data_IF_020150184981
#
_entry.id   IF_020150184981
#
_cell.length_a   1.000
_cell.length_b   1.000
_cell.length_c   1.000
_cell.angle_alpha   90.00
_cell.angle_beta   90.00
_cell.angle_gamma   90.00
#
_symmetry.space_group_name_H-M   'P 1'
#
loop_
_entity.id
_entity.type
_entity.pdbx_description
1 polymer ?
#
# COMPACT_ATOMS: atom_id res chain seq x y z
N UNK A 1 10.48 14.81 -2.47
CA UNK A 1 8.94 14.37 -3.32
C UNK A 1 8.21 14.80 -4.46
N UNK A 2 7.68 16.02 -4.23
CA UNK A 2 7.02 16.54 -5.45
C UNK A 2 7.76 16.54 -6.98
N UNK A 3 9.22 16.37 -7.07
CA UNK A 3 9.90 16.25 -8.18
C UNK A 3 10.31 14.77 -8.34
N UNK A 4 9.76 13.87 -7.90
CA UNK A 4 9.92 12.82 -8.33
C UNK A 4 8.32 11.74 -8.86
N UNK A 5 7.47 12.70 -7.72
CA UNK A 5 6.03 12.54 -8.69
C UNK A 5 5.82 13.24 -9.76
N UNK A 6 6.38 14.69 -10.16
CA UNK A 6 6.41 15.32 -11.69
C UNK A 6 6.73 14.56 -12.05
N UNK A 7 8.27 13.93 -11.76
CA UNK A 7 9.12 13.45 -13.25
C UNK A 7 8.12 11.99 -13.45
N UNK A 8 7.86 11.17 -12.52
CA UNK A 8 6.97 9.72 -12.87
C UNK A 8 5.93 10.10 -13.72
N UNK A 9 4.79 11.34 -13.29
CA UNK A 9 3.57 11.57 -13.90
C UNK A 9 4.45 12.15 -15.56
N UNK A 10 5.45 12.49 -15.61
CA UNK A 10 5.78 13.14 -17.07
C UNK A 10 6.41 11.65 -18.09
N UNK A 11 6.91 10.82 -17.18
CA UNK A 11 7.43 9.62 -17.95
C UNK A 11 6.20 8.75 -17.72
N UNK A 12 5.14 8.70 -17.83
CA UNK A 12 3.89 7.69 -16.76
C UNK A 12 3.41 7.43 -18.58
N UNK A 13 3.14 8.17 -19.27
CA UNK A 13 2.79 7.37 -20.96
C UNK A 13 3.07 6.71 -21.70
N UNK A 14 4.41 7.10 -21.45
CA UNK A 14 5.70 6.60 -22.79
C UNK A 14 5.85 4.92 -21.64
N UNK A 15 6.10 4.89 -20.24
CA UNK A 15 6.39 3.97 -19.43
C UNK A 15 5.64 3.16 -19.52
N UNK A 16 4.04 3.20 -19.95
CA UNK A 16 3.04 2.57 -19.52
C UNK A 16 3.10 1.73 -21.40
N UNK A 17 3.00 2.63 -22.10
CA UNK A 17 3.19 1.67 -23.28
C UNK A 17 5.02 0.92 -23.61
N UNK A 18 5.69 0.91 -23.10
CA UNK A 18 7.18 0.53 -22.66
C UNK A 18 6.62 -0.83 -21.77
N UNK A 19 5.43 -0.89 -21.10
CA UNK A 19 5.53 -2.17 -19.78
C UNK A 19 6.14 -2.19 -18.65
N UNK A 20 6.63 -0.77 -18.29
CA UNK A 20 6.84 -0.37 -16.74
C UNK A 20 5.36 -0.09 -16.03
N UNK A 21 5.86 -0.52 -14.66
CA UNK A 21 4.94 -0.46 -13.53
C UNK A 21 5.02 0.69 -12.92
N UNK A 22 3.96 1.57 -12.19
CA UNK A 22 4.25 2.76 -11.44
C UNK A 22 4.80 2.43 -10.31
N UNK A 23 5.48 1.42 -9.87
CA UNK A 23 6.82 1.57 -9.37
C UNK A 23 7.92 1.53 -9.50
N UNK A 24 7.86 1.05 -11.12
CA UNK A 24 9.24 1.24 -11.63
C UNK A 24 9.78 2.78 -12.31
N UNK A 25 8.44 3.38 -11.91
CA UNK A 25 8.83 4.91 -12.87
C UNK A 25 8.85 5.28 -11.53
N UNK A 26 8.49 5.58 -10.66
CA UNK A 26 8.88 6.06 -9.30
C UNK A 26 9.99 5.44 -8.94
N UNK A 27 11.17 4.34 -9.19
CA UNK A 27 12.21 4.27 -9.23
C UNK A 27 13.24 4.75 -9.98
N UNK A 28 12.72 4.57 -11.42
CA UNK A 28 13.89 5.42 -12.17
C UNK A 28 13.04 7.29 -11.96
N UNK A 29 12.49 7.43 -11.84
CA UNK A 29 12.51 9.16 -11.34
C UNK A 29 12.89 9.42 -9.61
N UNK A 30 13.20 8.65 -8.82
CA UNK A 30 14.06 8.66 -7.40
C UNK A 30 15.66 8.27 -7.99
N UNK A 31 16.02 7.58 -8.62
CA UNK A 31 17.06 7.69 -9.37
C UNK A 31 18.00 8.59 -9.79
N UNK A 32 16.90 9.11 -11.24
CA UNK A 32 17.51 10.08 -11.65
C UNK A 32 17.94 11.12 -10.60
N UNK A 33 16.44 11.59 -10.38
CA UNK A 33 16.64 13.02 -8.87
C UNK A 33 17.57 13.21 -8.10
N UNK A 34 17.95 11.88 -7.58
CA UNK A 34 19.09 11.40 -6.63
C UNK A 34 20.35 11.79 -7.10
N UNK A 35 20.88 11.95 -8.58
CA UNK A 35 22.23 12.27 -9.00
C UNK A 35 22.04 13.84 -9.78
N UNK A 36 20.80 14.41 -9.01
CA UNK A 36 20.34 15.94 -9.43
C UNK A 36 19.92 16.48 -10.39
N UNK A 37 19.48 15.41 -11.25
CA UNK A 37 18.46 15.35 -12.90
C UNK A 37 17.11 15.99 -12.26
N UNK A 38 17.22 16.83 -13.06
CA UNK A 38 15.87 17.93 -12.88
C UNK A 38 14.40 16.89 -13.41
N UNK A 39 13.60 16.96 -12.69
CA UNK A 39 12.14 16.14 -13.65
C UNK A 39 11.84 16.38 -14.96
N UNK A 40 12.12 17.79 -15.54
CA UNK A 40 11.72 18.17 -16.72
C UNK A 40 12.73 18.10 -18.00
N UNK A 41 13.63 18.11 -17.40
CA UNK A 41 15.07 17.76 -18.61
C UNK A 41 15.15 16.17 -18.76
N UNK A 42 15.64 14.79 -17.09
CA UNK A 42 15.16 13.91 -17.01
C UNK A 42 14.23 13.51 -17.40
N UNK A 43 12.86 13.27 -17.22
CA UNK A 43 11.21 13.37 -17.79
C UNK A 43 11.36 13.04 -19.19
N UNK A 44 12.22 14.34 -20.01
CA UNK A 44 11.80 13.97 -21.41
C UNK A 44 13.41 13.14 -22.14
N UNK A 45 14.19 13.10 -21.52
CA UNK A 45 15.32 12.69 -21.53
C UNK A 45 14.93 10.90 -21.60
N UNK A 46 14.49 10.45 -20.35
CA UNK A 46 13.91 9.05 -20.09
C UNK A 46 12.59 8.63 -21.08
N UNK A 47 11.83 9.58 -21.66
CA UNK A 47 10.75 9.25 -22.37
C UNK A 47 11.38 9.36 -23.57
N UNK A 48 12.23 9.77 -24.57
CA UNK A 48 13.14 9.34 -25.75
C UNK A 48 14.19 7.78 -25.63
N UNK A 49 14.19 7.57 -24.45
CA UNK A 49 15.19 6.36 -24.89
C UNK A 49 13.78 5.33 -24.94
N UNK A 50 12.90 5.70 -23.91
CA UNK A 50 11.94 4.51 -23.76
C UNK A 50 10.93 4.16 -25.00
N UNK A 51 10.80 5.61 -25.97
CA UNK A 51 10.57 5.21 -27.03
C UNK A 51 11.23 4.69 -27.88
N UNK A 52 12.61 5.14 -28.14
CA UNK A 52 13.41 4.48 -28.98
C UNK A 52 13.57 2.99 -29.12
N UNK A 53 13.43 2.62 -27.33
CA UNK A 53 13.46 1.37 -27.25
C UNK A 53 12.37 0.54 -27.72
N UNK A 54 11.56 0.81 -27.58
CA UNK A 54 10.10 0.18 -27.60
C UNK A 54 9.97 0.03 -29.18
N UNK A 55 10.43 1.13 -30.25
CA UNK A 55 10.52 1.11 -31.77
C UNK A 55 11.31 0.63 -32.04
N UNK A 56 12.61 0.23 -31.22
CA UNK A 56 13.68 -0.42 -31.89
C UNK A 56 12.83 -2.28 -31.42
N UNK A 57 12.37 -2.47 -30.33
CA UNK A 57 11.93 -3.71 -30.07
C UNK A 57 10.82 -4.01 -31.12
N UNK A 58 9.86 -3.38 -31.63
CA UNK A 58 8.77 -3.39 -32.55
C UNK A 58 9.19 -3.53 -34.23
N UNK A 59 10.39 -2.74 -34.36
CA UNK A 59 10.33 -2.90 -35.76
C UNK A 59 12.13 -3.60 -36.29
N UNK A 60 12.69 -4.04 -34.92
CA UNK A 60 14.12 -4.57 -35.04
C UNK A 60 15.37 -3.72 -35.26
N UNK A 61 16.45 -4.06 -36.44
CA UNK A 61 17.12 -3.49 -37.15
C UNK A 61 18.46 -3.26 -36.46
N UNK A 62 19.26 -1.89 -36.71
CA UNK A 62 20.66 -1.69 -36.38
C UNK A 62 20.18 -1.36 -34.77
N UNK A 63 19.38 -0.78 -34.76
CA UNK A 63 19.20 0.28 -33.36
C UNK A 63 19.05 -0.47 -32.19
N UNK A 64 17.82 -1.68 -32.42
CA UNK A 64 17.90 -2.94 -31.23
C UNK A 64 19.61 -3.92 -31.13
N UNK A 65 19.94 -4.23 -32.28
CA UNK A 65 21.08 -4.30 -32.00
C UNK A 65 22.51 -3.57 -31.31
N UNK A 66 22.55 -2.10 -31.13
CA UNK A 66 22.92 -1.12 -30.50
C UNK A 66 22.56 -1.10 -29.15
N UNK A 67 20.75 -1.13 -28.97
CA UNK A 67 20.59 -1.18 -27.33
C UNK A 67 20.85 -2.58 -26.77
N UNK A 68 20.73 -3.73 -26.88
CA UNK A 68 21.00 -5.16 -27.09
C UNK A 68 22.94 -5.11 -26.42
N UNK A 69 23.54 -5.00 -27.46
CA UNK A 69 25.00 -4.67 -27.30
C UNK A 69 25.11 -3.33 -26.06
N UNK A 70 24.59 -2.70 -26.18
CA UNK A 70 25.19 -1.70 -24.89
C UNK A 70 24.46 -2.38 -23.66
N UNK A 71 23.44 -3.38 -23.86
CA UNK A 71 22.86 -3.80 -22.30
C UNK A 71 23.92 -5.32 -22.36
N UNK A 72 24.60 -5.43 -23.52
CA UNK A 72 25.54 -6.75 -23.19
C UNK A 72 24.61 -8.27 -23.42
N UNK A 73 23.75 -8.12 -24.33
CA UNK A 73 22.94 -8.99 -24.66
C UNK A 73 22.87 -9.36 -25.80
N UNK A 74 22.08 -10.36 -25.92
CA UNK A 74 21.54 -10.46 -27.86
C UNK A 74 20.96 -9.61 -28.12
N UNK A 75 20.16 -9.30 -29.78
CA UNK A 75 18.98 -8.56 -29.91
C UNK A 75 17.80 -9.11 -29.28
N UNK A 76 17.23 -10.59 -29.60
CA UNK A 76 16.30 -11.29 -29.22
C UNK A 76 15.96 -11.50 -27.58
N UNK A 77 17.09 -11.63 -27.05
CA UNK A 77 17.51 -11.56 -25.67
C UNK A 77 17.03 -10.39 -24.93
N UNK A 78 17.58 -8.98 -25.54
CA UNK A 78 16.94 -7.81 -25.17
C UNK A 78 15.32 -7.17 -25.42
N UNK A 79 15.24 -7.98 -26.83
CA UNK A 79 13.87 -7.78 -27.21
C UNK A 79 12.78 -8.35 -25.84
N UNK A 80 12.74 -9.87 -25.87
CA UNK A 80 12.18 -10.48 -24.64
C UNK A 80 12.47 -10.07 -23.62
N UNK A 81 13.55 -9.19 -22.89
CA UNK A 81 13.77 -8.92 -21.95
C UNK A 81 13.21 -7.46 -21.70
N UNK A 82 12.94 -6.63 -22.60
CA UNK A 82 12.39 -5.45 -22.72
C UNK A 82 10.87 -5.70 -22.54
N UNK A 83 10.13 -6.73 -23.09
CA UNK A 83 8.67 -7.43 -23.13
C UNK A 83 8.45 -8.03 -22.15
N UNK A 84 8.96 -8.38 -21.28
CA UNK A 84 8.57 -9.03 -19.94
C UNK A 84 8.74 -8.62 -18.59
N UNK A 85 10.59 -7.18 -18.53
CA UNK A 85 11.14 -6.87 -17.69
C UNK A 85 11.38 -5.67 -18.58
N UNK A 86 10.74 -4.49 -18.75
CA UNK A 86 11.22 -3.61 -19.81
C UNK A 86 12.31 -2.65 -18.32
N UNK A 87 11.48 -2.61 -17.10
CA UNK A 87 12.65 -1.94 -15.88
C UNK A 87 13.99 -2.68 -16.53
N UNK A 88 13.77 -3.52 -16.01
CA UNK A 88 15.52 -4.65 -15.95
C UNK A 88 16.02 -4.06 -17.34
N UNK A 89 15.30 -4.14 -18.60
CA UNK A 89 16.03 -3.78 -19.76
C UNK A 89 16.73 -2.64 -19.96
N UNK A 90 15.73 -1.90 -19.34
CA UNK A 90 16.04 -0.21 -19.41
C UNK A 90 17.50 -0.13 -17.96
N UNK A 91 17.50 -0.65 -16.99
CA UNK A 91 18.42 -0.55 -15.81
C UNK A 91 19.74 -1.09 -17.10
N UNK A 92 19.70 -2.27 -17.52
CA UNK A 92 21.17 -3.21 -18.11
C UNK A 92 21.25 -2.44 -19.16
N UNK A 93 20.88 -1.64 -20.25
CA UNK A 93 21.19 -0.60 -20.59
C UNK A 93 21.76 0.66 -20.12
N UNK A 94 21.29 1.02 -19.26
CA UNK A 94 21.78 2.59 -18.32
C UNK A 94 23.46 2.17 -18.03
N UNK A 95 23.20 0.89 -17.11
CA UNK A 95 24.74 0.48 -16.83
C UNK A 95 25.42 -0.19 -18.21
N UNK A 96 25.32 -0.64 -18.87
CA UNK A 96 25.79 -0.64 -20.21
C UNK A 96 26.82 0.55 -21.00
N UNK A 97 25.53 1.62 -20.47
CA UNK A 97 26.53 2.93 -20.99
C UNK A 97 27.58 3.50 -20.10
N UNK A 98 27.19 3.30 -18.71
CA UNK A 98 28.63 3.39 -17.25
C UNK A 98 29.59 2.44 -17.71
N UNK A 99 30.02 1.44 -18.58
CA UNK A 99 30.98 0.29 -18.49
C UNK A 99 32.07 0.80 -19.92
N UNK A 100 30.82 1.52 -20.76
CA UNK A 100 31.51 1.87 -22.22
C UNK A 100 32.30 2.91 -21.82
N UNK A 101 32.23 3.79 -20.51
CA UNK A 101 32.52 5.47 -20.22
C UNK A 101 32.76 6.23 -21.50
N UNK A 102 33.97 6.67 -21.89
CA UNK A 102 34.20 7.92 -23.35
C UNK A 102 33.06 7.30 -24.46
N UNK A 103 33.05 6.03 -24.76
CA UNK A 103 32.51 5.52 -26.03
C UNK A 103 30.84 5.57 -25.60
N UNK A 104 30.08 5.48 -24.69
CA UNK A 104 28.74 6.24 -24.42
C UNK A 104 27.99 6.79 -25.27
N UNK A 105 29.18 8.08 -25.64
CA UNK A 105 28.40 9.67 -26.60
C UNK A 105 28.37 9.05 -27.56
N UNK A 106 29.21 7.98 -28.35
CA UNK A 106 28.94 7.53 -29.87
C UNK A 106 27.57 6.71 -30.00
N UNK A 107 27.37 6.05 -28.90
CA UNK A 107 26.45 4.84 -28.42
C UNK A 107 25.12 5.44 -28.61
N UNK A 108 25.00 6.84 -27.75
CA UNK A 108 23.44 7.46 -27.69
C UNK A 108 23.25 8.24 -29.63
N UNK A 109 24.51 8.58 -29.90
CA UNK A 109 24.66 9.59 -30.90
C UNK A 109 23.72 8.37 -32.53
N UNK A 110 24.56 7.11 -32.32
CA UNK A 110 24.52 6.53 -32.97
C UNK A 110 22.68 5.69 -32.97
N UNK A 111 22.10 5.93 -31.79
CA UNK A 111 20.90 5.68 -31.58
C UNK A 111 20.01 7.05 -31.92
N UNK A 112 20.65 8.08 -32.77
CA UNK A 112 19.99 9.51 -32.83
C UNK A 112 19.78 10.33 -30.98
N UNK A 113 20.09 9.77 -29.75
CA UNK A 113 19.74 10.38 -28.83
C UNK A 113 20.72 11.53 -28.90
N UNK A 114 21.20 12.53 -29.50
CA UNK A 114 21.94 13.45 -29.53
C UNK A 114 22.00 14.58 -28.60
N UNK A 115 20.45 14.27 -27.84
CA UNK A 115 20.20 15.82 -26.88
C UNK A 115 21.05 15.82 -25.64
N UNK A 116 21.80 16.92 -25.60
CA UNK A 116 22.68 17.06 -24.88
C UNK A 116 22.31 17.21 -23.06
N UNK A 117 21.13 17.19 -23.20
CA UNK A 117 20.62 17.15 -21.62
C UNK A 117 20.34 15.76 -21.28
N UNK A 118 19.95 14.72 -22.24
CA UNK A 118 19.54 13.48 -22.31
C UNK A 118 21.29 12.49 -22.07
N UNK A 119 22.06 12.94 -22.53
CA UNK A 119 23.37 12.62 -22.59
C UNK A 119 23.83 12.90 -21.07
N UNK A 120 23.93 14.15 -20.80
CA UNK A 120 24.03 14.03 -19.10
C UNK A 120 23.28 13.31 -18.31
N UNK A 121 22.15 13.42 -18.67
CA UNK A 121 21.32 12.97 -17.42
C UNK A 121 21.53 11.17 -17.37
N UNK A 122 21.99 10.26 -18.61
CA UNK A 122 22.06 9.36 -18.76
C UNK A 122 23.77 8.64 -17.91
N UNK A 123 24.48 9.77 -19.21
CA UNK A 123 26.27 9.65 -18.11
C UNK A 123 25.83 9.59 -16.74
N UNK A 124 25.28 11.19 -16.22
CA UNK A 124 25.40 11.16 -14.97
C UNK A 124 25.08 10.03 -14.02
N UNK A 125 24.11 9.40 -14.72
CA UNK A 125 23.28 8.05 -13.66
C UNK A 125 23.48 6.74 -14.30
N UNK A 126 24.90 6.61 -15.05
CA UNK A 126 25.47 5.45 -15.21
C UNK A 126 26.44 5.24 -14.60
N UNK A 127 27.29 6.31 -14.35
CA UNK A 127 28.40 6.61 -13.28
C UNK A 127 28.24 6.82 -11.98
N UNK A 128 26.33 6.12 -11.61
CA UNK A 128 25.92 6.05 -9.96
C UNK A 128 26.22 4.28 -10.16
N UNK A 129 26.55 3.73 -10.69
CA UNK A 129 26.23 2.38 -11.18
C UNK A 129 25.22 1.59 -11.08
N UNK A 130 25.31 0.28 -10.18
CA UNK A 130 24.04 -0.22 -9.89
C UNK A 130 22.99 0.48 -8.90
N UNK A 131 22.98 2.16 -8.78
CA UNK A 131 21.70 2.73 -8.30
C UNK A 131 20.56 3.25 -9.08
N UNK A 132 20.34 3.08 -10.28
CA UNK A 132 19.11 2.77 -10.72
C UNK A 132 18.53 1.47 -10.52
N UNK A 133 19.10 0.09 -10.71
CA UNK A 133 18.51 -1.37 -9.87
C UNK A 133 18.10 -1.11 -8.79
N UNK A 134 18.82 -0.85 -7.81
CA UNK A 134 18.31 -0.60 -6.80
C UNK A 134 17.10 0.22 -6.18
N UNK A 135 17.51 1.44 -7.08
CA UNK A 135 15.86 2.21 -6.76
C UNK A 135 14.95 1.57 -7.72
N UNK A 136 14.72 0.94 -8.29
CA UNK A 136 13.59 0.37 -8.94
C UNK A 136 13.29 -1.03 -7.70
N UNK A 137 14.21 -1.77 -7.47
CA UNK A 137 14.01 -2.76 -6.30
C UNK A 137 13.42 -2.32 -5.59
N UNK A 138 13.93 -1.17 -4.76
CA UNK A 138 13.65 -0.63 -3.30
C UNK A 138 11.63 0.11 -3.69
N UNK A 139 11.72 0.44 -4.46
CA UNK A 139 10.68 1.09 -5.09
C UNK A 139 9.15 -0.26 -5.27
N UNK A 140 9.42 -1.07 -6.36
CA UNK A 140 8.87 -2.43 -5.94
C UNK A 140 8.28 -2.72 -4.80
N UNK A 141 9.62 -3.27 -3.92
CA UNK A 141 9.60 -3.63 -2.79
C UNK A 141 8.70 -2.81 -1.51
N UNK A 142 8.56 -1.73 -1.70
CA UNK A 142 7.90 -1.12 -1.14
C UNK A 142 6.48 -0.70 -1.17
N UNK A 143 6.14 -0.87 -3.07
CA UNK A 143 4.76 -0.75 -3.10
C UNK A 143 3.78 -2.07 -3.12
N UNK A 144 4.92 -3.66 -2.75
CA UNK A 144 4.26 -4.61 -2.58
C UNK A 144 4.17 -4.81 -0.98
N UNK A 145 5.01 -4.03 -0.35
CA UNK A 145 4.60 -3.62 1.42
C UNK A 145 3.74 -3.35 1.31
N UNK A 146 3.52 -1.62 0.67
CA UNK A 146 1.96 -1.07 0.66
C UNK A 146 0.81 -1.52 0.23
N UNK A 147 0.76 -1.85 -0.49
CA UNK A 147 -0.22 -2.97 -1.47
C UNK A 147 -0.88 -4.08 0.00
N UNK A 148 0.20 -4.85 0.47
CA UNK A 148 -0.32 -5.78 1.06
C UNK A 148 -0.53 -5.55 2.45
N UNK A 149 -0.14 -3.95 2.82
CA UNK A 149 -0.45 -3.45 4.05
C UNK A 149 -1.72 -3.13 3.87
N UNK A 150 -2.33 -2.11 2.80
CA UNK A 150 -3.54 -1.65 2.14
C UNK A 150 -4.39 -3.04 2.35
N UNK A 151 -3.96 -4.33 2.14
CA UNK A 151 -5.11 -5.20 2.06
C UNK A 151 -5.11 -6.00 3.50
N UNK A 152 -4.40 -6.17 4.42
CA UNK A 152 -4.34 -6.12 5.10
C UNK A 152 -5.29 -5.83 6.05
N UNK A 153 -5.22 -4.53 6.22
CA UNK A 153 -6.01 -3.05 7.03
C UNK A 153 -7.10 -3.25 6.37
N UNK A 154 -7.92 -3.83 5.28
CA UNK A 154 -8.94 -4.18 4.81
C UNK A 154 -9.67 -5.45 5.08
N UNK A 155 -9.02 -6.57 5.22
CA UNK A 155 -9.56 -7.73 5.84
C UNK A 155 -9.72 -7.86 7.32
N UNK A 156 -8.94 -6.99 7.94
CA UNK A 156 -9.36 -6.68 9.31
C UNK A 156 -10.67 -5.36 9.65
N UNK A 157 -10.78 -4.75 9.03
CA UNK A 157 -12.23 -3.68 8.82
C UNK A 157 -13.18 -4.61 9.01
N UNK A 158 -12.91 -5.43 7.97
CA UNK A 158 -13.85 -6.60 7.29
C UNK A 158 -14.32 -7.24 8.70
N UNK A 159 -13.25 -7.52 9.38
CA UNK A 159 -13.74 -8.97 10.51
C UNK A 159 -14.24 -7.66 11.54
N UNK A 160 -13.66 -7.13 11.99
CA UNK A 160 -14.60 -6.03 13.07
C UNK A 160 -15.78 -5.59 12.46
N UNK A 161 -16.36 -5.15 11.40
CA UNK A 161 -17.40 -5.12 11.26
C UNK A 161 -18.65 -6.32 11.35
N UNK A 162 -18.28 -7.51 11.36
CA UNK A 162 -18.70 -9.00 11.07
C UNK A 162 -18.54 -8.56 12.84
N UNK A 163 -17.99 -8.40 13.46
CA UNK A 163 -18.11 -8.72 15.31
C UNK A 163 -19.27 -7.44 15.64
N UNK A 164 -19.22 -6.47 14.95
CA UNK A 164 -20.17 -5.03 15.46
C UNK A 164 -21.67 -5.88 14.99
N UNK A 165 -21.64 -6.31 13.14
CA UNK A 165 -23.09 -7.23 13.16
C UNK A 165 -23.15 -8.47 14.47
N UNK A 166 -22.28 -9.14 15.22
CA UNK A 166 -23.13 -9.86 16.28
C UNK A 166 -23.80 -9.31 17.43
N UNK A 167 -22.88 -8.41 17.57
CA UNK A 167 -23.66 -7.60 19.14
C UNK A 167 -24.69 -7.09 18.61
N UNK A 168 -24.67 -6.52 17.68
CA UNK A 168 -25.99 -5.84 17.16
C UNK A 168 -27.79 -7.08 16.83
N UNK A 169 -26.60 -8.26 16.63
CA UNK A 169 -28.19 -9.49 16.89
C UNK A 169 -28.09 -10.05 17.95
N UNK A 170 -27.30 -9.77 18.65
CA UNK A 170 -27.22 -10.56 20.18
C UNK A 170 -28.47 -9.71 20.80
N UNK A 171 -28.06 -8.24 20.95
CA UNK A 171 -28.91 -7.24 21.19
C UNK A 171 -29.95 -6.99 21.17
N UNK A 172 -30.87 -7.17 19.59
CA UNK A 172 -31.85 -7.70 19.11
C UNK A 172 -32.55 -8.79 19.44
N UNK A 173 -31.91 -9.72 19.75
CA UNK A 173 -32.75 -11.55 20.18
C UNK A 173 -32.74 -11.56 21.84
N UNK A 174 -32.02 -10.43 22.13
CA UNK A 174 -32.51 -9.97 23.83
C UNK A 174 -33.55 -9.40 23.97
N UNK A 175 -34.16 -8.56 22.98
CA UNK A 175 -35.10 -7.52 22.82
C UNK A 175 -36.30 -8.47 22.43
N UNK A 176 -36.23 -9.47 21.92
CA UNK A 176 -37.04 -10.21 21.31
C UNK A 176 -37.93 -10.67 22.84
N UNK A 177 -36.54 -12.02 23.15
CA UNK A 177 -37.10 -12.72 24.05
C UNK A 177 -37.71 -12.38 25.69
N UNK A 178 -36.98 -10.84 25.78
CA UNK A 178 -37.28 -10.45 27.08
C UNK A 178 -38.70 -9.16 27.15
N UNK A 179 -38.93 -8.88 25.52
CA UNK A 179 -40.07 -7.38 26.18
C UNK A 179 -39.52 -6.18 26.58
N UNK A 180 -40.49 -5.16 27.09
CA UNK A 180 -40.70 -3.98 27.28
C UNK A 180 -39.46 -3.62 28.48
N UNK A 181 -39.88 -4.75 29.39
CA UNK A 181 -39.56 -4.33 30.70
C UNK A 181 -37.99 -4.43 30.67
N UNK A 182 -36.85 -4.51 29.55
CA UNK A 182 -35.60 -4.80 29.97
C UNK A 182 -35.00 -3.59 29.36
N UNK A 183 -35.92 -3.05 28.30
CA UNK A 183 -35.50 -1.69 27.69
C UNK A 183 -34.68 -0.69 28.19
N UNK A 184 -35.20 -0.18 29.08
CA UNK A 184 -34.15 0.85 29.45
C UNK A 184 -32.87 0.33 29.83
N UNK A 185 -32.87 -1.07 30.86
CA UNK A 185 -31.07 -1.08 31.08
C UNK A 185 -30.70 -1.61 29.59
N UNK A 186 -31.19 -2.24 28.40
CA UNK A 186 -30.80 -2.34 27.27
C UNK A 186 -30.21 -0.76 26.25
N UNK A 187 -30.69 -0.25 26.35
CA UNK A 187 -30.49 1.80 26.41
C UNK A 187 -29.69 2.05 27.10
N UNK A 188 -29.26 2.18 28.52
CA UNK A 188 -28.29 2.38 29.49
C UNK A 188 -26.61 1.70 28.94
N UNK A 189 -26.87 0.01 28.83
CA UNK A 189 -25.89 -0.37 28.27
C UNK A 189 -25.37 -0.12 27.03
N UNK A 190 -26.44 0.49 25.80
CA UNK A 190 -25.96 0.71 24.49
C UNK A 190 -24.95 2.01 24.49
N UNK A 191 -25.69 2.92 25.30
CA UNK A 191 -25.24 4.32 25.84
C UNK A 191 -23.88 4.31 26.20
N UNK A 192 -23.51 3.04 26.87
CA UNK A 192 -22.43 3.53 28.05
C UNK A 192 -21.34 2.39 27.02
N UNK A 193 -21.65 1.13 26.58
CA UNK A 193 -20.65 0.63 25.28
C UNK A 193 -20.23 1.44 23.90
N UNK A 194 -21.25 2.90 23.65
CA UNK A 194 -20.85 3.14 22.32
C UNK A 194 -19.70 4.42 22.45
N UNK A 195 -19.34 5.06 23.84
CA UNK A 195 -18.21 5.78 23.71
C UNK A 195 -16.72 4.83 23.53
N UNK A 196 -17.11 3.44 23.89
CA UNK A 196 -15.84 3.15 23.30
C UNK A 196 -15.63 2.32 22.17
N UNK A 197 -16.70 1.98 21.90
CA UNK A 197 -17.02 1.64 20.21
C UNK A 197 -16.42 3.16 19.42
N UNK A 198 -16.83 4.05 19.58
CA UNK A 198 -16.14 5.45 19.04
C UNK A 198 -14.99 5.90 19.27
N UNK A 199 -14.89 5.85 20.34
CA UNK A 199 -12.94 6.12 20.65
C UNK A 199 -12.24 5.10 19.82
N UNK A 200 -12.81 4.08 19.63
CA UNK A 200 -11.80 2.64 19.07
C UNK A 200 -11.66 2.92 17.68
N UNK A 201 -13.16 3.15 16.89
CA UNK A 201 -13.12 3.24 15.79
C UNK A 201 -12.38 4.89 15.09
N UNK A 202 -12.11 5.96 15.89
CA UNK A 202 -11.19 7.30 15.74
C UNK A 202 -9.70 6.83 15.97
N UNK A 203 -9.54 5.49 16.73
CA UNK A 203 -7.82 5.62 16.75
C UNK A 203 -7.74 3.97 15.71
N UNK A 204 -8.58 3.32 14.89
CA UNK A 204 -7.99 1.88 14.41
C UNK A 204 -7.02 2.89 13.83
N UNK A 205 -7.33 3.71 12.44
CA UNK A 205 -6.52 4.52 11.70
C UNK A 205 -4.95 4.67 11.83
N UNK A 206 -4.50 4.68 13.41
CA UNK A 206 -3.33 5.39 13.89
C UNK A 206 -2.40 3.91 14.38
N UNK A 207 -3.78 2.99 15.27
CA UNK A 207 -2.86 1.78 15.59
C UNK A 207 -2.44 0.90 14.38
N UNK A 208 -3.08 0.96 13.65
CA UNK A 208 -2.68 0.29 11.91
C UNK A 208 -1.45 0.81 11.78
N UNK A 209 -0.47 2.00 11.88
CA UNK A 209 0.68 2.74 11.56
C UNK A 209 1.53 1.88 12.54
N UNK A 210 1.73 1.54 13.44
CA UNK A 210 2.79 0.93 14.19
C UNK A 210 2.96 -0.53 14.96
N UNK A 211 2.13 -1.15 15.20
CA UNK A 211 2.22 -2.39 15.75
C UNK A 211 0.45 -3.58 15.59
N UNK A 212 0.62 -3.80 14.31
CA UNK A 212 -1.10 -3.95 13.89
C UNK A 212 -1.57 -5.43 14.01
N UNK A 213 -1.02 -6.28 14.91
CA UNK A 213 -1.34 -7.58 15.01
C UNK A 213 -1.90 -7.90 16.54
N UNK A 214 -1.33 -7.49 17.28
CA UNK A 214 -1.60 -8.03 18.86
C UNK A 214 -2.74 -6.44 19.30
N UNK A 215 -2.56 -5.33 18.56
CA UNK A 215 -3.76 -4.32 18.99
C UNK A 215 -4.93 -4.72 18.32
N UNK A 216 -5.11 -5.65 17.04
CA UNK A 216 -6.15 -6.00 16.74
C UNK A 216 -6.96 -7.27 17.17
N UNK A 217 -6.12 -7.89 17.69
CA UNK A 217 -5.83 -9.15 18.37
C UNK A 217 -7.20 -8.78 19.81
N UNK A 218 -6.35 -7.92 20.74
CA UNK A 218 -7.06 -7.18 22.03
C UNK A 218 -8.30 -7.21 21.77
N UNK A 219 -8.01 -6.42 20.62
CA UNK A 219 -10.14 -5.78 20.37
C UNK A 219 -10.95 -6.96 20.03
N UNK A 220 -10.71 -7.70 19.15
CA UNK A 220 -11.32 -8.70 18.90
C UNK A 220 -11.46 -9.83 19.89
N UNK A 221 -10.88 -9.74 21.13
CA UNK A 221 -11.07 -10.34 22.14
C UNK A 221 -12.08 -9.62 23.05
N UNK A 222 -11.69 -8.57 23.04
CA UNK A 222 -12.82 -7.52 24.17
C UNK A 222 -13.66 -7.45 23.59
N UNK A 223 -14.06 -7.64 22.22
CA UNK A 223 -15.63 -7.69 21.77
C UNK A 223 -16.39 -9.13 21.51
N UNK A 224 -15.52 -10.18 21.50
CA UNK A 224 -16.17 -11.22 21.54
C UNK A 224 -16.61 -11.54 23.20
N UNK A 225 -15.86 -11.29 23.77
CA UNK A 225 -15.84 -11.39 25.43
C UNK A 225 -17.42 -9.98 25.85
N UNK A 226 -17.28 -9.22 25.13
CA UNK A 226 -18.91 -8.56 25.95
C UNK A 226 -20.09 -9.55 24.23
N UNK A 227 -19.82 -9.96 23.64
CA UNK A 227 -21.09 -10.88 22.91
C UNK A 227 -21.15 -12.49 23.98
N UNK A 228 -20.34 -12.78 24.57
CA UNK A 228 -20.22 -13.86 24.98
C UNK A 228 -20.85 -13.46 26.49
N UNK A 229 -20.47 -12.44 27.61
CA UNK A 229 -21.31 -12.12 28.35
C UNK A 229 -22.68 -11.35 28.28
N UNK A 230 -22.98 -10.69 26.80
CA UNK A 230 -24.62 -10.97 26.78
C UNK A 230 -24.97 -12.21 26.65
N UNK A 231 -24.56 -13.05 26.00
CA UNK A 231 -25.07 -13.58 25.77
C UNK A 231 -25.43 -15.30 26.84
N UNK A 232 -24.68 -14.90 27.57
CA UNK A 232 -24.90 -16.08 28.75
C UNK A 232 -25.33 -14.91 30.10
N UNK A 233 -25.90 -13.94 29.96
CA UNK A 233 -26.39 -13.23 30.96
C UNK A 233 -25.37 -12.64 31.71
N UNK A 234 -24.10 -12.65 31.93
CA UNK A 234 -23.12 -12.24 32.96
C UNK A 234 -22.93 -11.19 32.77
N UNK A 235 -23.53 -10.33 33.67
CA UNK A 235 -23.17 -9.06 33.95
C UNK A 235 -22.77 -8.13 34.47
N UNK A 236 -21.96 -9.34 35.87
CA UNK A 236 -20.77 -9.48 36.35
C UNK A 236 -19.64 -9.00 35.34
N UNK A 237 -19.42 -9.97 34.42
CA UNK A 237 -18.29 -10.06 33.06
C UNK A 237 -18.53 -8.65 32.56
N UNK A 238 -19.83 -7.79 32.12
CA UNK A 238 -19.63 -7.28 31.76
C UNK A 238 -19.38 -5.67 32.29
N UNK A 239 -19.98 -5.41 33.67
CA UNK A 239 -19.47 -4.77 34.43
C UNK A 239 -17.66 -4.67 34.50
N UNK A 240 -17.06 -5.61 34.49
CA UNK A 240 -15.51 -5.95 34.76
C UNK A 240 -15.25 -5.25 33.43
N UNK A 241 -15.58 -5.60 32.08
CA UNK A 241 -15.10 -5.57 30.87
C UNK A 241 -15.55 -3.93 30.78
N UNK A 242 -16.70 -3.34 30.92
CA UNK A 242 -16.91 -1.43 30.40
C UNK A 242 -16.74 -0.98 31.40
N UNK A 243 -16.18 -1.36 32.39
CA UNK A 243 -15.94 -0.50 34.29
C UNK A 243 -17.18 -0.32 35.29
N UNK A 244 -16.77 0.32 35.72
CA UNK A 244 -17.86 0.68 37.30
C UNK A 244 -19.23 1.12 36.90
N UNK A 245 -19.48 1.75 35.68
CA UNK A 245 -20.75 2.52 35.40
C UNK A 245 -22.03 1.56 35.35
N UNK A 246 -21.36 0.13 35.15
CA UNK A 246 -22.77 -0.77 34.38
C UNK A 246 -22.21 -1.92 35.42
N UNK A 247 -21.93 -1.89 37.19
CA UNK A 247 -22.66 -2.59 37.84
C UNK A 247 -23.00 -1.63 38.75
N UNK A 248 -23.58 -0.26 38.73
CA UNK A 248 -24.54 0.13 39.29
C UNK A 248 -25.77 0.27 38.39
N UNK A 249 -26.02 0.12 37.42
CA UNK A 249 -27.19 -0.61 36.45
C UNK A 249 -27.80 -1.85 36.71
N UNK A 250 -27.09 -2.93 37.13
CA UNK A 250 -27.20 -4.41 37.25
C UNK A 250 -27.72 -4.32 38.65
N UNK A 251 -26.94 -3.41 39.31
CA UNK A 251 -27.59 -3.70 40.84
C UNK A 251 -29.81 -2.98 40.82
N UNK A 252 -29.56 -2.17 39.90
CA UNK A 252 -31.42 -1.23 40.05
C UNK A 252 -31.55 -2.68 38.81
N UNK A 253 -31.10 -2.74 37.75
CA UNK A 253 -32.11 -4.07 37.19
C UNK A 253 -32.00 -5.62 38.23
N UNK A 254 -31.41 -5.67 38.85
CA UNK A 254 -31.52 -7.57 39.86
C UNK A 254 -32.81 -6.42 40.56
N UNK A 255 -32.39 -5.51 41.44
CA UNK A 255 -33.54 -5.11 42.46
C UNK A 255 -34.93 -4.94 41.83
N UNK A 256 -34.56 -4.66 40.77
CA UNK A 256 -36.46 -4.20 40.19
C UNK A 256 -36.84 -5.69 39.82
N UNK A 257 -36.05 -6.77 39.00
CA UNK A 257 -36.39 -8.12 38.70
C UNK A 257 -36.66 -8.88 40.15
N UNK A 258 -36.38 -8.39 41.13
CA UNK A 258 -36.45 -8.94 42.19
C UNK A 258 -37.77 -8.49 43.10
N UNK A 259 -37.87 -7.36 42.56
CA UNK A 259 -39.39 -6.55 43.15
C UNK A 259 -40.51 -6.86 42.06
N UNK A 260 -40.66 -7.42 40.91
CA UNK A 260 -41.29 -7.27 40.50
C UNK A 260 -41.40 -8.59 39.39
N UNK A 261 -40.72 -9.42 39.17
CA UNK A 261 -41.09 -10.88 38.59
C UNK A 261 -40.51 -12.01 39.26
N UNK A 262 -40.00 -12.17 40.60
CA UNK A 262 -39.60 -13.06 41.10
C UNK A 262 -41.28 -13.43 42.29
N UNK A 263 -41.56 -14.21 42.30
CA UNK A 263 -43.12 -14.55 42.96
C UNK A 263 -43.33 -13.91 45.09
#
# INVERSE_FOLDING_TARGET
EADIVNFAQRIAGTGKIAGLTEADLFGIAAAFSSVGIQAEAGGTAVQKVLTAMTIAVAQGGDELGIFAKTAGLSAEEFATAFEVDAAGAFTAFVEGLGKQGKDAFGTLEELELKDQRLIRAFLSLSEAGDLLGRTIESSNMAWVENTALSKEAEARYRTFEKQLQLVKNVIKDIALSIGDALLPFLRDMLIAVKPVIKEFAEKLPELLKTKVIPAIEGVIGVISEIVTAIREGDFAKLAEILGGHLRTMYSKALAWVEQNITP
#
